data_IF_830251848179
#
_entry.id   IF_830251848179
#
_cell.length_a   1.000
_cell.length_b   1.000
_cell.length_c   1.000
_cell.angle_alpha   90.00
_cell.angle_beta   90.00
_cell.angle_gamma   90.00
#
_symmetry.space_group_name_H-M   'P 1'
#
loop_
_entity.id
_entity.type
_entity.pdbx_description
1 polymer ?
#
# COMPACT_ATOMS: atom_id res chain seq x y z
N UNK A 1 -0.27 21.91 41.19
CA UNK A 1 -0.92 21.08 40.45
C UNK A 1 0.00 20.65 39.27
N UNK A 2 0.28 19.88 39.67
CA UNK A 2 1.00 18.84 38.75
C UNK A 2 0.30 18.42 37.42
N UNK A 3 0.45 18.51 36.56
CA UNK A 3 0.06 18.30 34.87
C UNK A 3 0.34 16.99 34.81
N UNK A 4 -0.73 16.02 35.03
CA UNK A 4 -0.99 15.17 34.50
C UNK A 4 -0.20 14.87 32.90
N UNK A 5 0.71 14.01 33.31
CA UNK A 5 1.14 13.41 31.66
C UNK A 5 0.27 12.59 31.18
N UNK A 6 -0.44 12.50 30.11
CA UNK A 6 -1.42 11.70 29.42
C UNK A 6 -0.47 10.60 28.52
N UNK A 7 -1.29 9.28 29.65
CA UNK A 7 -0.50 8.28 28.58
C UNK A 7 -1.07 7.93 27.27
N UNK A 8 -0.04 8.10 26.30
CA UNK A 8 -0.16 7.46 24.92
C UNK A 8 -0.86 6.45 25.17
N UNK A 9 -2.18 6.41 24.22
CA UNK A 9 -2.73 5.10 24.38
C UNK A 9 -1.81 3.51 23.25
N UNK A 10 -1.23 3.08 23.80
CA UNK A 10 -0.87 1.52 23.53
C UNK A 10 -1.87 0.85 22.77
N UNK A 11 -1.53 0.52 21.59
CA UNK A 11 -2.46 -0.84 20.64
C UNK A 11 -3.85 0.29 20.15
N UNK A 12 -4.23 1.18 19.48
CA UNK A 12 -4.93 0.92 18.59
C UNK A 12 -4.49 0.89 17.16
N UNK A 13 -5.11 -0.20 16.64
CA UNK A 13 -4.22 -0.92 15.20
C UNK A 13 -4.95 0.82 14.15
N UNK A 14 -3.49 1.09 13.78
CA UNK A 14 -3.99 2.37 12.90
C UNK A 14 -4.45 1.88 11.50
N UNK A 15 -4.51 2.78 10.94
CA UNK A 15 -5.44 2.63 9.36
C UNK A 15 -4.22 2.86 8.57
N UNK A 16 -3.79 1.50 7.66
CA UNK A 16 -3.14 1.67 6.55
C UNK A 16 -3.52 2.46 5.26
N UNK A 17 -3.15 3.64 4.67
CA UNK A 17 -2.95 4.23 3.64
C UNK A 17 -2.01 3.63 2.54
N UNK A 18 -2.69 2.92 1.53
CA UNK A 18 -1.40 2.84 0.33
C UNK A 18 -1.72 3.95 -0.61
N UNK A 19 -0.25 4.67 -1.05
CA UNK A 19 -0.59 5.65 -2.41
C UNK A 19 0.35 5.23 -3.25
N UNK A 20 0.73 5.70 -4.50
CA UNK A 20 1.81 5.32 -5.45
C UNK A 20 2.92 6.11 -5.40
N UNK A 21 3.54 7.29 -4.85
CA UNK A 21 4.58 8.20 -4.93
C UNK A 21 4.30 8.12 -3.53
N UNK A 22 6.46 8.44 -2.72
CA UNK A 22 6.37 8.66 -1.65
C UNK A 22 6.36 10.23 -1.25
N UNK A 23 6.27 11.10 -2.12
CA UNK A 23 5.52 12.50 -2.60
C UNK A 23 4.10 13.10 -1.69
N UNK A 24 3.31 11.85 -2.25
CA UNK A 24 1.86 11.69 -1.82
C UNK A 24 1.62 11.37 -0.38
N UNK A 25 2.79 10.18 -0.09
CA UNK A 25 2.65 9.49 1.26
C UNK A 25 3.42 10.44 2.27
N UNK A 26 4.23 11.35 2.05
CA UNK A 26 4.41 12.22 3.27
C UNK A 26 3.57 13.74 3.02
N UNK A 27 2.56 13.84 1.83
CA UNK A 27 2.04 14.48 1.97
C UNK A 27 0.63 14.65 2.65
N UNK A 28 -0.14 12.89 2.62
CA UNK A 28 -1.17 12.46 2.95
C UNK A 28 -0.77 12.44 4.53
N UNK A 29 0.17 12.04 4.76
CA UNK A 29 0.62 11.85 6.58
C UNK A 29 0.55 13.11 7.56
N UNK A 30 1.41 14.13 6.75
CA UNK A 30 0.88 14.87 7.32
C UNK A 30 -0.60 15.76 7.84
N UNK A 31 -0.89 15.47 6.41
CA UNK A 31 -3.11 15.84 7.11
C UNK A 31 -3.52 14.75 8.07
N UNK A 32 -3.04 13.64 7.62
CA UNK A 32 -4.13 12.41 8.54
C UNK A 32 -3.92 12.41 9.93
N UNK A 33 -2.17 12.51 10.02
CA UNK A 33 -1.89 12.50 11.26
C UNK A 33 -1.78 11.53 11.84
N UNK A 34 -1.70 10.70 13.08
CA UNK A 34 -0.70 9.75 13.72
C UNK A 34 -1.93 8.24 13.97
N UNK A 35 -3.23 8.13 13.75
CA UNK A 35 -3.99 7.28 13.22
C UNK A 35 -3.60 6.67 12.34
N UNK A 36 -3.46 7.34 11.00
CA UNK A 36 -2.76 6.90 10.06
C UNK A 36 -1.77 6.38 9.90
N UNK A 37 -1.16 5.47 9.04
CA UNK A 37 0.51 4.89 8.57
C UNK A 37 0.71 4.97 6.66
N UNK A 38 0.94 6.05 6.23
CA UNK A 38 1.27 6.00 4.90
C UNK A 38 2.19 5.53 4.10
N UNK A 39 2.14 4.21 2.92
CA UNK A 39 2.93 3.70 2.59
C UNK A 39 2.66 4.26 1.22
N UNK A 40 3.94 4.12 0.18
CA UNK A 40 3.77 4.11 -1.17
C UNK A 40 4.20 2.81 -1.70
N UNK A 41 3.48 2.44 -2.58
CA UNK A 41 4.01 0.93 -3.44
C UNK A 41 4.98 1.20 -4.73
N UNK A 42 5.81 2.73 -4.87
CA UNK A 42 6.86 2.76 -5.77
C UNK A 42 6.38 2.84 -7.28
N UNK A 43 5.44 2.92 -7.37
CA UNK A 43 4.59 2.49 -8.97
C UNK A 43 3.79 1.26 -9.01
N UNK A 44 3.92 0.40 -9.65
CA UNK A 44 3.40 -0.93 -10.14
C UNK A 44 4.00 -1.89 -9.41
N UNK A 45 3.24 -2.71 -9.01
CA UNK A 45 3.82 -4.22 -8.08
C UNK A 45 3.57 -5.35 -9.19
N UNK A 46 2.53 -5.80 -9.44
CA UNK A 46 2.20 -6.51 -10.59
C UNK A 46 2.26 -5.62 -12.16
N UNK A 47 2.60 -6.88 -13.06
CA UNK A 47 2.65 -6.49 -14.87
C UNK A 47 2.71 -7.61 -15.29
N UNK A 48 2.51 -7.71 -16.76
CA UNK A 48 2.72 -8.50 -17.39
C UNK A 48 3.65 -9.68 -17.74
N UNK A 49 4.19 -10.50 -18.01
CA UNK A 49 5.70 -11.36 -18.36
C UNK A 49 6.28 -10.85 -19.42
N UNK A 50 7.11 -9.75 -19.58
CA UNK A 50 7.56 -8.80 -20.76
C UNK A 50 8.38 -9.98 -21.86
N UNK A 51 8.51 -11.08 -21.15
CA UNK A 51 8.99 -12.21 -22.14
C UNK A 51 8.23 -13.62 -23.25
N UNK A 52 6.91 -13.10 -22.98
CA UNK A 52 6.17 -14.15 -23.44
C UNK A 52 4.77 -13.03 -23.48
N UNK A 53 3.81 -13.42 -24.91
CA UNK A 53 2.28 -13.36 -24.69
C UNK A 53 1.98 -14.18 -23.49
N UNK A 54 1.19 -13.07 -22.71
CA UNK A 54 0.64 -13.76 -21.59
C UNK A 54 -0.80 -13.13 -21.04
N UNK A 55 -1.30 -13.58 -22.16
CA UNK A 55 -2.76 -12.93 -22.72
C UNK A 55 -3.27 -14.40 -22.96
N UNK A 56 -4.02 -15.10 -22.54
CA UNK A 56 -4.57 -16.39 -23.02
C UNK A 56 -5.68 -15.91 -24.16
N UNK A 57 -5.56 -15.80 -25.12
CA UNK A 57 -6.31 -15.74 -25.96
C UNK A 57 -8.03 -16.74 -26.51
N UNK A 58 -8.02 -18.08 -25.59
CA UNK A 58 -8.76 -19.06 -26.17
C UNK A 58 -10.31 -18.99 -24.97
N UNK A 59 -9.65 -18.63 -23.83
CA UNK A 59 -9.81 -18.41 -22.46
C UNK A 59 -9.94 -16.73 -21.94
N UNK A 60 -10.95 -16.22 -22.92
CA UNK A 60 -11.69 -14.80 -22.69
C UNK A 60 -10.32 -13.61 -22.39
N UNK A 61 -9.74 -14.08 -22.82
CA UNK A 61 -8.15 -12.76 -22.31
C UNK A 61 -7.80 -12.70 -21.20
N UNK A 62 -7.87 -13.59 -20.86
CA UNK A 62 -7.52 -14.27 -18.95
C UNK A 62 -5.43 -13.48 -19.09
N UNK A 63 -5.04 -12.72 -18.51
CA UNK A 63 -4.24 -12.13 -18.23
C UNK A 63 -3.13 -12.65 -17.10
N UNK A 64 -1.95 -13.07 -17.81
CA UNK A 64 -0.87 -13.80 -16.85
C UNK A 64 -0.35 -12.88 -16.38
N UNK A 65 -0.76 -12.32 -14.67
CA UNK A 65 0.09 -11.58 -14.04
C UNK A 65 1.42 -11.88 -13.02
N UNK A 66 2.40 -11.06 -13.44
CA UNK A 66 3.40 -11.39 -11.97
C UNK A 66 4.16 -10.81 -11.44
N UNK A 67 4.76 -10.62 -10.77
CA UNK A 67 5.28 -9.66 -9.38
C UNK A 67 6.72 -8.72 -10.35
N UNK A 68 6.17 -7.43 -10.38
CA UNK A 68 7.97 -6.83 -11.47
C UNK A 68 9.00 -7.38 -10.35
N UNK A 69 9.96 -7.51 -11.05
CA UNK A 69 11.10 -7.80 -10.90
C UNK A 69 12.31 -6.50 -10.01
N UNK A 70 12.18 -7.23 -8.97
CA UNK A 70 13.19 -6.00 -7.22
C UNK A 70 11.78 -5.68 -6.28
N UNK A 71 10.46 -6.08 -6.73
CA UNK A 71 9.81 -5.32 -6.05
C UNK A 71 8.96 -6.42 -4.53
N UNK A 72 9.15 -7.71 -5.16
CA UNK A 72 9.09 -8.66 -3.78
C UNK A 72 8.95 -8.78 -2.25
N UNK A 73 10.48 -7.68 -2.26
CA UNK A 73 10.49 -7.10 -0.63
C UNK A 73 9.57 -6.30 -0.62
N UNK A 74 9.01 -5.29 -1.42
CA UNK A 74 8.30 -4.30 -0.54
C UNK A 74 6.60 -4.79 -0.83
N UNK A 75 6.06 -5.47 -1.93
CA UNK A 75 5.13 -6.32 -1.61
C UNK A 75 4.52 -7.30 -0.22
N UNK A 76 5.83 -7.76 -0.19
CA UNK A 76 5.55 -8.95 1.15
C UNK A 76 5.75 -7.66 2.39
N UNK A 77 6.28 -6.26 2.48
CA UNK A 77 5.83 -5.64 3.15
C UNK A 77 4.67 -4.99 3.64
N UNK A 78 4.02 -4.31 2.26
CA UNK A 78 3.32 -3.64 2.34
C UNK A 78 2.09 -5.27 2.32
N UNK A 79 2.07 -6.67 2.46
CA UNK A 79 1.14 -7.67 2.67
C UNK A 79 1.41 -7.53 4.03
N UNK A 80 2.29 -7.20 4.85
CA UNK A 80 2.19 -7.49 6.23
C UNK A 80 2.00 -6.15 7.14
N UNK A 81 2.26 -5.35 6.62
CA UNK A 81 1.44 -3.77 7.53
C UNK A 81 -0.19 -4.30 7.01
N UNK A 82 -0.69 -4.76 5.93
CA UNK A 82 -2.34 -4.94 5.74
C UNK A 82 -2.66 -5.68 6.74
N UNK A 83 -2.06 -6.99 7.19
CA UNK A 83 -2.60 -8.24 8.07
C UNK A 83 -2.64 -7.38 9.13
N UNK A 84 -1.51 -6.48 9.67
CA UNK A 84 -1.69 -6.18 11.06
C UNK A 84 -2.63 -4.75 11.28
N UNK A 85 -3.14 -4.01 10.00
CA UNK A 85 -3.68 -2.65 10.33
C UNK A 85 -5.51 -3.54 10.22
N UNK A 86 -6.42 -2.72 10.80
CA UNK A 86 -7.91 -2.84 10.58
C UNK A 86 -8.46 -2.19 9.51
N UNK A 87 -7.87 -1.27 8.94
CA UNK A 87 -8.20 -1.09 7.54
C UNK A 87 -6.87 -0.65 6.23
N UNK A 88 -7.31 -1.15 5.32
CA UNK A 88 -6.77 -0.80 4.21
C UNK A 88 -7.35 0.30 3.64
N UNK A 89 -6.54 1.65 3.71
CA UNK A 89 -7.69 2.53 2.02
C UNK A 89 -6.56 2.68 0.60
N UNK A 90 -6.68 2.13 -0.24
CA UNK A 90 -6.25 2.56 -1.19
C UNK A 90 -6.66 4.07 -2.13
N UNK A 91 -5.40 4.65 -2.35
CA UNK A 91 -5.82 6.13 -1.97
C UNK A 91 -4.42 6.74 -3.36
N UNK A 92 -4.90 5.52 -4.30
CA UNK A 92 -4.59 6.21 -5.99
C UNK A 92 -4.95 7.19 -6.50
N UNK A 93 -4.20 7.66 -7.47
CA UNK A 93 -4.95 8.83 -8.37
C UNK A 93 -6.00 8.18 -9.30
N UNK A 94 -7.17 8.85 -9.53
CA UNK A 94 -8.36 9.01 -9.87
C UNK A 94 -8.32 8.73 -11.50
N UNK A 95 -7.48 8.23 -11.77
CA UNK A 95 -7.58 7.59 -13.32
C UNK A 95 -8.08 6.06 -13.15
N UNK A 96 -7.46 5.46 -14.76
CA UNK A 96 -7.47 4.23 -15.08
C UNK A 96 -7.15 2.90 -14.43
#
# INVERSE_FOLDING_TARGET
>A
MALAKTKKSKDEKKILVIVESPAKAKTIEKYLGSKYFVKASMGHLIDLPKSRIAIDVDHDFEPEYITVRGRAKLLKELQSDAKKSQTVLLASDNDR
#
